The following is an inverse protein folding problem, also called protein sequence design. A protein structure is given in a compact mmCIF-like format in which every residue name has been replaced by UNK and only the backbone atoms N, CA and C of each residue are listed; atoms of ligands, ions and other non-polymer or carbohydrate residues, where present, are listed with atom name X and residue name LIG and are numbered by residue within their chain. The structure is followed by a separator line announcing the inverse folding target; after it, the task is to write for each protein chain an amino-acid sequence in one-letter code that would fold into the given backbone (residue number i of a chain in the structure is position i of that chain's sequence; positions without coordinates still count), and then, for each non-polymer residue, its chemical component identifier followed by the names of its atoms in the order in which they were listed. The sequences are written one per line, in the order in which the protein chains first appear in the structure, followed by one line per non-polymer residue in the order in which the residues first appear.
data_IF_593368319565
#
_entry.id   IF_593368319565
#
_cell.length_a   1.000
_cell.length_b   1.000
_cell.length_c   1.000
_cell.angle_alpha   90.00
_cell.angle_beta   90.00
_cell.angle_gamma   90.00
#
_symmetry.space_group_name_H-M   'P 1'
#
loop_
_entity.id
_entity.type
_entity.pdbx_description
1 polymer ?
#
# COMPACT_ATOMS: atom_id res chain seq x y z
N UNK A 1 26.83 -13.32 -3.57
CA UNK A 1 27.71 -12.26 -4.20
C UNK A 1 26.27 -11.14 -4.74
N UNK A 2 25.28 -11.34 -5.04
CA UNK A 2 24.25 -10.14 -4.95
C UNK A 2 23.27 -9.70 -4.09
N UNK A 3 23.55 -10.84 -3.06
CA UNK A 3 22.92 -10.20 -1.59
C UNK A 3 24.10 -9.47 -0.64
N UNK A 4 24.95 -9.29 -1.02
CA UNK A 4 25.83 -8.93 0.02
C UNK A 4 26.27 -6.82 -0.30
N UNK A 5 26.17 -7.21 -1.80
CA UNK A 5 26.65 -5.42 -2.18
C UNK A 5 24.96 -4.78 -1.84
N UNK A 6 23.74 -5.22 -2.03
CA UNK A 6 22.71 -4.82 -1.27
C UNK A 6 22.60 -4.47 -0.31
N UNK A 7 22.83 -5.53 1.02
CA UNK A 7 23.20 -4.88 2.09
C UNK A 7 23.97 -4.20 2.48
N UNK A 8 25.05 -4.33 2.19
CA UNK A 8 26.75 -3.29 2.02
C UNK A 8 25.91 -1.73 1.55
N UNK A 9 24.75 -1.39 0.42
CA UNK A 9 24.28 -0.33 -0.29
C UNK A 9 23.61 0.37 0.61
N UNK A 10 22.29 -0.83 1.06
CA UNK A 10 21.20 -0.58 2.03
C UNK A 10 21.95 0.21 3.27
N UNK A 11 22.96 -0.20 4.32
CA UNK A 11 23.52 -0.09 5.20
C UNK A 11 23.88 1.21 5.03
N UNK A 12 24.78 1.46 4.23
CA UNK A 12 25.70 2.54 3.72
C UNK A 12 24.81 4.16 3.74
N UNK A 13 23.64 3.92 2.33
CA UNK A 13 22.91 5.04 2.10
C UNK A 13 21.56 4.60 2.82
N UNK A 14 20.99 4.21 3.36
CA UNK A 14 19.82 4.30 3.70
C UNK A 14 19.83 4.30 5.17
N UNK A 15 19.79 5.52 6.16
CA UNK A 15 20.13 5.49 7.10
C UNK A 15 18.87 5.17 7.80
N UNK A 16 18.97 4.65 9.62
CA UNK A 16 17.74 4.24 10.12
C UNK A 16 16.51 5.36 10.16
N UNK A 17 16.85 6.91 10.16
CA UNK A 17 16.59 7.49 9.95
C UNK A 17 15.17 7.73 8.35
N UNK A 18 15.73 7.36 7.47
CA UNK A 18 15.12 6.68 6.34
C UNK A 18 14.51 6.21 6.17
N UNK A 19 14.68 4.91 6.58
CA UNK A 19 13.87 3.69 7.29
C UNK A 19 12.66 4.02 7.56
N UNK A 20 12.63 4.67 8.69
CA UNK A 20 11.68 5.52 9.80
C UNK A 20 10.72 6.45 9.07
N UNK A 21 10.99 7.57 8.06
CA UNK A 21 10.69 8.39 7.44
C UNK A 21 9.70 7.48 6.08
N UNK A 22 10.05 6.43 5.46
CA UNK A 22 9.15 5.55 4.91
C UNK A 22 8.20 4.58 5.55
N UNK A 23 8.46 4.02 6.53
CA UNK A 23 7.40 4.18 7.35
C UNK A 23 6.31 4.93 7.61
N UNK A 24 6.98 6.30 8.48
CA UNK A 24 5.78 7.15 8.56
C UNK A 24 4.88 7.48 7.27
N UNK A 25 6.00 7.97 6.40
CA UNK A 25 4.65 8.11 4.97
C UNK A 25 4.01 6.53 4.57
N UNK A 26 4.23 5.44 5.09
CA UNK A 26 3.19 4.07 4.77
C UNK A 26 1.96 4.59 5.44
N UNK A 27 2.69 4.71 7.18
CA UNK A 27 0.99 4.44 7.95
C UNK A 27 0.58 5.84 7.99
N UNK A 28 0.58 7.00 6.96
CA UNK A 28 -0.01 8.63 7.10
C UNK A 28 -0.96 8.42 5.54
N UNK A 29 0.01 7.58 4.41
CA UNK A 29 -1.11 7.69 3.47
C UNK A 29 -2.21 7.27 3.84
N UNK A 30 -2.85 8.11 2.45
CA UNK A 30 -4.42 8.02 2.62
C UNK A 30 -4.69 8.57 1.10
N UNK A 31 -5.59 8.03 0.57
CA UNK A 31 -6.14 7.95 -0.47
C UNK A 31 -6.20 9.44 -1.17
N UNK A 32 -7.08 10.54 -0.25
CA UNK A 32 -7.15 11.51 -0.76
C UNK A 32 -8.18 11.87 -2.19
N UNK A 33 -7.96 12.95 -2.98
CA UNK A 33 -8.31 12.78 -4.65
C UNK A 33 -8.00 11.87 -5.53
N UNK A 34 -6.94 11.17 -5.16
CA UNK A 34 -6.56 10.21 -5.98
C UNK A 34 -7.23 8.90 -6.00
N UNK A 35 -6.99 8.81 -7.93
CA UNK A 35 -7.69 6.93 -7.76
C UNK A 35 -7.38 6.18 -7.04
N UNK A 36 -7.81 5.11 -6.65
CA UNK A 36 -7.34 4.11 -5.92
C UNK A 36 -5.97 3.51 -7.22
N UNK A 37 -5.94 3.10 -8.31
CA UNK A 37 -4.72 2.84 -9.47
C UNK A 37 -3.33 3.68 -8.71
N UNK A 38 -3.80 4.68 -8.12
CA UNK A 38 -2.45 5.83 -7.96
C UNK A 38 -2.41 5.47 -6.61
N UNK A 39 -2.99 5.20 -5.51
CA UNK A 39 -2.91 4.83 -4.58
C UNK A 39 -2.23 3.67 -4.05
N UNK A 40 -2.61 2.28 -4.83
CA UNK A 40 -1.75 1.21 -5.19
C UNK A 40 -0.53 1.68 -5.66
N UNK A 41 -0.08 1.68 -6.57
CA UNK A 41 1.08 2.15 -7.07
C UNK A 41 2.28 3.07 -6.08
N UNK A 42 1.48 3.40 -5.62
CA UNK A 42 2.66 4.61 -4.56
C UNK A 42 2.74 2.79 -3.10
N UNK A 43 1.56 2.78 -2.74
CA UNK A 43 1.82 1.86 -1.65
C UNK A 43 2.74 0.81 -1.47
N UNK A 44 2.53 0.02 -3.48
CA UNK A 44 3.27 -0.91 -3.64
C UNK A 44 4.80 -0.50 -3.84
N UNK A 45 5.46 0.85 -3.98
CA UNK A 45 6.55 1.30 -4.26
C UNK A 45 7.28 1.11 -2.86
N UNK A 46 6.30 1.56 -1.58
CA UNK A 46 6.51 1.87 -0.01
C UNK A 46 6.82 0.45 0.47
N UNK A 47 6.12 -0.74 -0.34
CA UNK A 47 6.05 -2.50 0.66
C UNK A 47 7.51 -2.85 -0.19
N UNK A 48 7.62 -2.21 -1.05
CA UNK A 48 9.39 -2.68 -2.13
C UNK A 48 10.04 -2.35 -1.18
N UNK A 49 10.53 -1.07 -1.33
CA UNK A 49 11.64 0.10 -0.11
C UNK A 49 11.17 -0.76 1.26
N UNK A 50 10.61 -1.14 2.38
CA UNK A 50 10.57 -1.60 3.25
C UNK A 50 10.17 -2.63 3.17
N UNK A 51 10.60 -3.74 2.70
CA UNK A 51 10.50 -5.73 2.09
C UNK A 51 9.20 -6.25 2.93
N UNK A 52 7.90 -5.15 2.78
CA UNK A 52 6.60 -5.94 3.36
C UNK A 52 6.17 -6.66 2.37
N UNK A 53 6.45 -7.86 2.54
CA UNK A 53 5.58 -8.99 1.52
C UNK A 53 4.26 -9.52 2.26
N UNK A 54 4.20 -9.55 3.45
CA UNK A 54 3.04 -10.06 4.41
C UNK A 54 1.71 -9.70 3.61
N UNK A 55 0.91 -10.80 2.88
CA UNK A 55 -0.27 -10.34 1.82
C UNK A 55 -1.38 -9.65 3.36
N UNK A 56 -1.56 -10.04 4.49
CA UNK A 56 -2.46 -9.63 5.62
C UNK A 56 -1.58 -8.14 5.98
N UNK A 57 -0.56 -8.09 5.66
CA UNK A 57 0.10 -6.58 6.27
C UNK A 57 -0.36 -5.47 5.05
N UNK A 58 0.10 -5.78 3.58
CA UNK A 58 -0.14 -4.73 2.57
C UNK A 58 -2.01 -4.77 2.42
N UNK A 59 -2.76 -5.85 2.56
CA UNK A 59 -4.18 -5.59 2.77
C UNK A 59 -5.02 -4.36 3.56
N UNK A 60 -3.94 -4.72 5.55
CA UNK A 60 -4.28 -3.79 6.06
C UNK A 60 -4.28 -2.22 6.14
N UNK A 61 -2.63 -2.43 5.21
CA UNK A 61 -2.10 -1.03 5.24
C UNK A 61 -2.88 -0.49 4.03
N UNK A 62 -3.65 -1.16 2.70
CA UNK A 62 -4.41 -0.33 1.42
C UNK A 62 -5.29 0.13 1.97
N UNK A 63 -6.30 -0.96 2.71
CA UNK A 63 -7.71 -0.46 3.10
C UNK A 63 -7.54 0.65 4.18
N UNK A 64 -6.59 0.46 5.14
CA UNK A 64 -7.04 1.97 5.81
C UNK A 64 -6.35 3.02 5.41
N UNK A 65 -5.71 2.45 4.27
CA UNK A 65 -5.35 4.38 3.09
C UNK A 65 -6.81 4.58 2.12
N UNK A 66 -7.84 3.67 1.72
CA UNK A 66 -8.62 4.03 0.78
C UNK A 66 -9.57 5.26 2.25
N UNK A 67 -10.51 5.95 0.73
CA UNK A 67 -11.33 6.64 1.73
C UNK A 67 -12.41 6.16 2.46
N UNK A 68 -12.89 6.63 3.79
CA UNK A 68 -13.84 5.85 4.20
C UNK A 68 -15.21 4.72 4.09
N UNK A 69 -15.83 5.48 2.87
CA UNK A 69 -16.78 5.06 2.48
C UNK A 69 -16.75 3.79 1.40
N UNK A 70 -15.36 3.74 1.14
CA UNK A 70 -15.11 2.53 -0.37
C UNK A 70 -14.01 1.60 0.41
N UNK A 71 -13.26 2.31 1.65
CA UNK A 71 -13.25 0.85 2.33
C UNK A 71 -13.93 0.35 3.32
N UNK A 72 -14.72 0.42 3.71
CA UNK A 72 -16.46 -0.09 4.41
C UNK A 72 -17.05 -0.79 3.27
N UNK A 73 -17.04 -0.22 1.54
CA UNK A 73 -17.83 -1.35 0.33
C UNK A 73 -16.89 -2.63 0.44
N UNK A 74 -15.51 -2.39 0.21
CA UNK A 74 -14.50 -3.07 0.63
C UNK A 74 -14.53 -4.02 1.45
N UNK A 75 -14.55 -3.44 2.58
CA UNK A 75 -14.39 -4.85 3.95
C UNK A 75 -15.40 -5.88 3.72
N UNK A 76 -16.89 -5.26 3.59
CA UNK A 76 -18.42 -5.84 3.64
C UNK A 76 -17.93 -7.37 2.33
N UNK A 77 -17.33 -7.14 1.54
CA UNK A 77 -16.85 -7.75 0.58
C UNK A 77 -16.21 -9.41 0.92
N UNK A 78 -15.25 -9.37 1.96
CA UNK A 78 -14.93 -10.21 2.98
C UNK A 78 -13.50 -10.87 2.20
N UNK A 79 -12.72 -10.41 1.13
CA UNK A 79 -11.86 -11.16 0.66
C UNK A 79 -10.43 -11.29 1.17
N UNK A 80 -9.78 -12.17 1.10
CA UNK A 80 -8.97 -12.34 2.11
C UNK A 80 -7.18 -12.23 0.95
N UNK A 81 -7.03 -12.30 0.14
CA UNK A 81 -5.99 -11.93 -0.87
C UNK A 81 -6.52 -9.98 -0.45
N UNK A 82 -4.46 -9.50 -0.92
CA UNK A 82 -4.19 -8.01 -1.55
C UNK A 82 -4.97 -7.58 -2.85
N UNK A 83 -4.68 -8.65 -3.68
CA UNK A 83 -4.92 -8.28 -4.92
C UNK A 83 -6.48 -8.55 -5.04
N UNK A 84 -7.19 -8.99 -4.58
CA UNK A 84 -8.58 -9.27 -4.60
C UNK A 84 -9.32 -7.77 -4.24
N UNK A 85 -9.01 -7.47 -2.91
CA UNK A 85 -9.16 -6.32 -2.25
C UNK A 85 -8.82 -5.25 -3.17
N UNK A 86 -7.75 -5.38 -3.64
CA UNK A 86 -7.32 -4.17 -4.46
C UNK A 86 -8.49 -4.13 -6.09
N UNK A 87 -8.42 -5.13 -6.54
CA UNK A 87 -9.26 -5.35 -7.99
C UNK A 87 -10.68 -4.73 -7.36
N UNK A 88 -10.92 -4.96 -6.36
CA UNK A 88 -12.36 -4.81 -5.84
C UNK A 88 -12.99 -3.16 -5.66
N UNK A 89 -11.61 -2.67 -5.04
CA UNK A 89 -11.80 -1.23 -4.57
C UNK A 89 -11.49 -0.51 -6.18
N UNK A 90 -10.78 -0.81 -6.85
CA UNK A 90 -11.06 0.01 -8.21
C UNK A 90 -12.17 -0.61 -8.77
N UNK A 91 -13.20 -1.36 -8.79
CA UNK A 91 -14.55 -1.46 -9.26
C UNK A 91 -15.55 -0.99 -8.53
N UNK A 92 -15.46 -0.72 -7.59
CA UNK A 92 -16.22 -0.01 -6.62
C UNK A 92 -16.02 1.69 -6.76
N UNK A 93 -14.79 1.76 -6.66
CA UNK A 93 -14.70 3.46 -7.11
C UNK A 93 -15.03 3.61 -8.85
N UNK A 94 -14.90 2.87 -9.50
CA UNK A 94 -15.38 3.43 -10.95
C UNK A 94 -16.80 2.79 -10.94
N UNK A 95 -17.99 2.35 -10.17
CA UNK A 95 -19.04 2.43 -9.61
C UNK A 95 -19.83 3.67 -9.04
N UNK A 96 -18.92 4.21 -7.99
CA UNK A 96 -19.31 5.14 -7.54
C UNK A 96 -19.38 6.49 -8.71
N UNK A 97 -18.12 6.61 -8.90
CA UNK A 97 -18.22 7.91 -10.00
C UNK A 97 -19.14 8.30 -11.17
N UNK A 98 -19.99 6.75 -11.36
CA UNK A 98 -20.92 7.04 -12.52
C UNK A 98 -22.13 7.93 -11.62
N UNK A 99 -22.24 7.47 -10.36
CA UNK A 99 -23.98 7.96 -9.67
C UNK A 99 -23.28 9.46 -9.35
#
# INVERSE_FOLDING_TARGET
MHSDFKREFEDFFVSEDICEAWWTELETTVQGDKMVSKLQLYLEELFVRLEVRDNTTCKQRFVKALHPELAYEVERTKLSSYESVVNEAKRIETLMGKY
#
